data_IF_974345225335
#
_entry.id   IF_974345225335
#
_cell.length_a   1.000
_cell.length_b   1.000
_cell.length_c   1.000
_cell.angle_alpha   90.00
_cell.angle_beta   90.00
_cell.angle_gamma   90.00
#
_symmetry.space_group_name_H-M   'P 1'
#
loop_
_entity.id
_entity.type
_entity.pdbx_description
1 polymer ?
#
# COMPACT_ATOMS: atom_id res chain seq x y z
N UNK A 1 7.80 11.76 17.53
CA UNK A 1 7.94 13.31 16.32
C UNK A 1 6.46 13.34 16.08
N UNK A 2 5.68 14.98 16.07
CA UNK A 2 4.47 15.91 16.24
C UNK A 2 4.65 16.40 15.15
N UNK A 3 3.85 17.00 14.43
CA UNK A 3 3.54 18.36 13.38
C UNK A 3 2.04 18.42 13.91
N UNK A 4 2.30 20.21 13.43
CA UNK A 4 1.45 21.11 13.88
C UNK A 4 0.46 21.65 12.51
N UNK A 5 -0.84 21.59 12.55
CA UNK A 5 -1.42 22.04 11.00
C UNK A 5 -0.85 23.41 11.36
N UNK A 6 -0.67 23.16 9.73
CA UNK A 6 -0.78 24.96 9.41
C UNK A 6 -1.88 25.24 8.50
N UNK A 7 -2.09 26.60 8.25
CA UNK A 7 -3.45 27.13 7.23
C UNK A 7 -2.00 27.92 6.50
N UNK A 8 -3.04 27.62 5.02
CA UNK A 8 -2.16 28.45 4.03
C UNK A 8 -3.14 28.76 3.34
N UNK A 9 -3.69 30.16 2.82
CA UNK A 9 -4.79 30.28 2.35
C UNK A 9 -6.03 30.28 3.02
N UNK A 10 -6.94 29.03 2.12
CA UNK A 10 -8.00 29.30 2.77
C UNK A 10 -7.57 27.24 3.37
N UNK A 11 -6.48 26.95 2.90
CA UNK A 11 -6.74 25.24 3.04
C UNK A 11 -5.61 25.13 4.43
N UNK A 12 -5.89 23.82 5.40
CA UNK A 12 -5.13 23.22 6.13
C UNK A 12 -4.27 22.40 5.67
N UNK A 13 -2.79 22.11 6.26
CA UNK A 13 -1.54 21.71 5.66
C UNK A 13 -0.84 20.99 6.78
N UNK A 14 -0.66 19.79 6.62
CA UNK A 14 0.14 19.00 7.49
C UNK A 14 1.47 19.03 6.90
N UNK A 15 2.16 19.61 8.04
CA UNK A 15 3.90 19.16 7.16
C UNK A 15 5.15 18.22 6.92
N UNK A 16 5.53 17.67 6.06
CA UNK A 16 6.16 16.41 6.14
C UNK A 16 7.34 16.56 6.87
N UNK A 17 8.04 15.98 7.73
CA UNK A 17 9.22 15.64 8.74
C UNK A 17 10.46 15.38 7.53
N UNK A 18 11.43 16.27 8.00
CA UNK A 18 12.66 15.73 6.74
C UNK A 18 13.21 14.33 7.14
N UNK A 19 12.90 13.45 7.97
CA UNK A 19 13.28 12.26 8.17
C UNK A 19 12.27 11.11 7.42
N UNK A 20 10.92 11.56 6.87
CA UNK A 20 10.08 10.98 5.78
C UNK A 20 10.74 11.81 4.56
N UNK A 21 11.40 10.82 3.63
CA UNK A 21 11.46 11.06 2.41
C UNK A 21 10.21 10.56 1.62
N UNK A 22 9.13 11.31 0.88
CA UNK A 22 8.21 11.20 -0.12
C UNK A 22 9.05 10.80 -1.39
N UNK A 23 8.14 9.82 -1.50
CA UNK A 23 8.83 8.93 -2.96
C UNK A 23 7.77 9.61 -4.41
N UNK A 24 6.90 9.66 -3.95
CA UNK A 24 5.70 10.64 -4.89
C UNK A 24 5.39 11.72 -4.57
N UNK A 25 5.03 12.59 -5.40
CA UNK A 25 4.48 14.22 -5.41
C UNK A 25 2.84 14.08 -5.44
N UNK A 26 1.61 13.14 -5.55
CA UNK A 26 0.54 13.20 -5.49
C UNK A 26 0.23 11.78 -4.84
N UNK A 27 -0.93 12.51 -3.51
CA UNK A 27 -1.21 11.40 -2.73
C UNK A 27 -2.85 11.09 -2.97
N UNK A 28 -3.72 10.02 -2.69
CA UNK A 28 -4.83 9.73 -2.70
C UNK A 28 -5.00 9.89 -0.25
N UNK A 29 -6.48 10.80 -0.41
CA UNK A 29 -6.54 11.16 1.24
C UNK A 29 -7.62 10.73 1.50
N UNK A 30 -7.20 10.03 2.69
CA UNK A 30 -8.67 9.31 3.21
C UNK A 30 -8.72 9.49 4.76
N UNK A 31 -9.77 9.41 5.55
CA UNK A 31 -10.24 9.68 6.94
C UNK A 31 -10.39 7.42 7.08
N UNK A 32 -9.11 7.06 7.90
CA UNK A 32 -8.93 6.13 8.12
C UNK A 32 -9.87 6.07 10.04
N UNK A 33 -9.45 4.80 10.83
CA UNK A 33 -10.12 4.44 11.71
C UNK A 33 -10.19 5.66 12.85
N UNK A 34 -10.30 5.94 13.75
CA UNK A 34 -10.25 6.88 14.66
C UNK A 34 -9.61 8.49 14.35
N UNK A 35 -10.06 8.77 13.42
CA UNK A 35 -10.18 10.13 13.02
C UNK A 35 -8.94 10.12 11.73
N UNK A 36 -7.28 9.04 11.80
CA UNK A 36 -6.54 9.57 11.44
C UNK A 36 -6.91 9.65 9.64
N UNK A 37 -5.80 10.42 9.23
CA UNK A 37 -5.75 11.26 8.03
C UNK A 37 -4.58 10.29 7.23
N UNK A 38 -4.86 9.83 6.42
CA UNK A 38 -3.68 8.47 5.41
C UNK A 38 -3.70 9.25 4.51
N UNK A 39 -2.49 9.37 4.18
CA UNK A 39 -2.07 9.92 2.62
C UNK A 39 -1.42 8.59 2.52
N UNK A 40 -1.83 8.10 1.01
CA UNK A 40 -1.38 6.84 0.14
C UNK A 40 -0.60 7.68 -1.43
N UNK A 41 0.79 7.28 -2.13
CA UNK A 41 1.23 7.74 -2.69
C UNK A 41 -0.08 7.11 -4.27
N UNK A 42 -0.20 8.23 -5.05
CA UNK A 42 -1.06 7.87 -5.95
C UNK A 42 -0.72 7.43 -6.96
N UNK A 43 -0.15 6.15 -7.33
CA UNK A 43 0.45 5.09 -8.18
C UNK A 43 -0.67 4.53 -9.14
N UNK A 44 -0.24 4.12 -10.60
CA UNK A 44 -0.93 3.31 -11.18
C UNK A 44 -1.44 1.64 -10.69
N UNK A 45 -2.24 1.34 -10.35
CA UNK A 45 -2.36 -0.05 -9.72
C UNK A 45 -1.63 -0.99 -10.87
N UNK A 46 -0.90 -1.89 -10.86
CA UNK A 46 -0.36 -3.00 -11.51
C UNK A 46 -1.32 -4.00 -12.17
N UNK A 47 -2.19 -4.11 -10.87
CA UNK A 47 -3.68 -4.95 -11.63
C UNK A 47 -4.25 -4.59 -12.05
N UNK A 48 -4.59 -3.70 -12.88
CA UNK A 48 -5.21 -2.87 -14.07
C UNK A 48 -4.34 -2.58 -15.56
N UNK A 49 -2.87 -3.01 -14.91
CA UNK A 49 -2.26 -2.82 -16.13
C UNK A 49 -2.23 -4.09 -16.57
N UNK A 50 -2.88 -3.87 -18.37
CA UNK A 50 -2.42 -5.20 -18.94
C UNK A 50 -1.41 -5.67 -19.21
N UNK A 51 -0.52 -4.79 -19.51
CA UNK A 51 1.26 -5.28 -19.79
C UNK A 51 1.54 -6.01 -18.53
N UNK A 52 1.53 -5.36 -17.19
CA UNK A 52 1.67 -6.15 -16.03
C UNK A 52 0.67 -7.06 -15.83
N UNK A 53 -0.25 -7.50 -15.89
CA UNK A 53 -0.95 -8.68 -16.07
C UNK A 53 -0.36 -10.15 -16.54
N UNK A 54 0.22 -9.68 -18.06
CA UNK A 54 0.61 -10.81 -18.95
C UNK A 54 1.93 -10.89 -18.72
N UNK A 55 2.59 -10.50 -17.95
CA UNK A 55 4.18 -10.37 -17.49
C UNK A 55 4.07 -11.77 -16.20
N UNK A 56 2.74 -11.37 -15.81
CA UNK A 56 3.22 -12.33 -14.12
C UNK A 56 1.69 -13.09 -13.88
N UNK A 57 1.01 -13.40 -15.18
CA UNK A 57 0.34 -14.20 -15.00
C UNK A 57 0.43 -15.64 -14.83
N UNK A 58 0.32 -16.44 -13.99
CA UNK A 58 0.51 -17.66 -13.44
C UNK A 58 0.43 -18.66 -14.78
N UNK A 59 1.85 -19.32 -15.29
CA UNK A 59 1.84 -19.41 -16.51
C UNK A 59 1.70 -21.06 -16.08
N UNK A 60 0.94 -22.16 -14.94
CA UNK A 60 0.93 -23.25 -15.02
C UNK A 60 2.26 -24.02 -14.65
N UNK A 61 3.27 -23.55 -14.00
CA UNK A 61 4.06 -23.89 -13.59
C UNK A 61 4.14 -24.24 -11.84
N UNK A 62 3.95 -25.15 -11.28
CA UNK A 62 3.70 -25.79 -10.11
C UNK A 62 5.16 -25.65 -9.53
N UNK A 63 6.01 -26.12 -9.99
CA UNK A 63 7.51 -26.58 -9.45
C UNK A 63 7.76 -25.39 -8.35
N UNK A 64 8.24 -25.94 -7.15
CA UNK A 64 8.44 -25.32 -6.05
C UNK A 64 6.70 -24.75 -4.83
N UNK A 65 5.82 -25.09 -5.33
CA UNK A 65 4.79 -25.52 -4.51
C UNK A 65 4.92 -26.25 -3.75
N UNK A 66 4.87 -26.36 -1.96
CA UNK A 66 5.10 -27.88 -1.20
C UNK A 66 3.63 -28.14 -1.42
N UNK A 67 3.23 -29.34 -1.63
CA UNK A 67 1.59 -29.65 -0.94
C UNK A 67 1.79 -29.44 0.48
N UNK A 68 1.02 -28.78 0.83
CA UNK A 68 0.68 -28.34 2.27
C UNK A 68 -0.69 -29.47 2.52
N UNK A 69 -0.31 -30.60 2.72
CA UNK A 69 -1.16 -31.43 4.00
C UNK A 69 -1.12 -31.16 4.89
N UNK A 70 -2.01 -30.74 5.49
CA UNK A 70 -2.31 -31.45 7.21
C UNK A 70 -1.35 -32.64 7.66
N UNK A 71 -1.01 -32.71 8.35
CA UNK A 71 -0.20 -34.23 8.78
C UNK A 71 -1.23 -34.65 9.67
N UNK A 72 -1.08 -36.40 9.79
CA UNK A 72 -1.80 -37.28 11.00
C UNK A 72 -1.30 -36.44 12.01
N UNK A 73 -0.23 -36.08 12.93
CA UNK A 73 0.02 -35.29 14.05
C UNK A 73 -0.74 -34.24 14.37
N UNK A 74 -1.53 -33.47 13.23
CA UNK A 74 -1.91 -31.81 13.46
C UNK A 74 -3.49 -32.05 13.31
N UNK A 75 -3.74 -33.42 13.23
CA UNK A 75 -5.33 -33.79 13.22
C UNK A 75 -5.67 -34.35 14.82
N UNK A 76 -6.01 -33.01 15.81
CA UNK A 76 -6.51 -33.68 17.42
C UNK A 76 -8.06 -34.79 17.28
#
# INVERSE_FOLDING_TARGET
>A
MAVKIRKVGTSNVLTVPKSIKPTDQEYNVYSGRNGAIVYMPKRKNPFEDNEYIKQHRFNGDQTGFVEGDVANDELL
#
